data_IF_399140337189
#
_entry.id   IF_399140337189
#
_cell.length_a   1.000
_cell.length_b   1.000
_cell.length_c   1.000
_cell.angle_alpha   90.00
_cell.angle_beta   90.00
_cell.angle_gamma   90.00
#
_symmetry.space_group_name_H-M   'P 1'
#
loop_
_entity.id
_entity.type
_entity.pdbx_description
1 polymer ?
#
# COMPACT_ATOMS: atom_id res chain seq x y z
N UNK A 1 40.21 -17.76 -24.73
CA UNK A 1 39.53 -17.18 -23.31
C UNK A 1 38.33 -17.21 -23.09
N UNK A 2 37.83 -18.37 -22.07
CA UNK A 2 36.86 -18.86 -21.95
C UNK A 2 35.61 -17.66 -21.16
N UNK A 3 34.87 -17.24 -21.57
CA UNK A 3 34.05 -16.06 -21.16
C UNK A 3 33.30 -16.95 -19.57
N UNK A 4 33.02 -16.84 -18.63
CA UNK A 4 32.84 -17.71 -17.18
C UNK A 4 30.77 -17.50 -17.41
N UNK A 5 30.23 -18.48 -17.34
CA UNK A 5 28.61 -18.65 -17.50
C UNK A 5 27.87 -18.10 -16.53
N UNK A 6 27.15 -17.44 -16.69
CA UNK A 6 26.14 -16.20 -16.02
C UNK A 6 25.88 -16.92 -14.66
N UNK A 7 26.18 -17.97 -13.91
CA UNK A 7 26.01 -18.95 -12.76
C UNK A 7 26.90 -18.02 -11.95
N UNK A 8 28.27 -18.12 -12.41
CA UNK A 8 29.33 -17.98 -11.37
C UNK A 8 29.53 -16.14 -10.73
N UNK A 9 28.76 -15.48 -11.43
CA UNK A 9 28.98 -14.16 -11.31
C UNK A 9 28.02 -13.74 -10.01
N UNK A 10 27.68 -14.58 -9.26
CA UNK A 10 26.62 -14.74 -8.42
C UNK A 10 27.09 -15.26 -6.36
N UNK A 11 28.13 -16.04 -6.76
CA UNK A 11 28.74 -16.77 -5.71
C UNK A 11 29.63 -15.81 -4.47
N UNK A 12 29.67 -14.59 -4.90
CA UNK A 12 30.31 -13.42 -3.80
C UNK A 12 29.97 -12.25 -3.41
N UNK A 13 28.66 -12.41 -3.40
CA UNK A 13 27.95 -11.36 -2.47
C UNK A 13 27.80 -12.00 -1.47
N UNK A 14 27.91 -10.72 -0.28
CA UNK A 14 28.15 -10.97 0.82
C UNK A 14 26.39 -11.11 1.41
N UNK A 15 26.08 -12.32 1.69
CA UNK A 15 25.27 -12.06 2.55
C UNK A 15 24.62 -10.92 3.73
N UNK A 16 23.37 -10.46 3.12
CA UNK A 16 22.70 -8.70 3.58
C UNK A 16 23.09 -9.38 5.65
N UNK A 17 23.66 -8.70 6.15
CA UNK A 17 23.17 -8.70 7.28
C UNK A 17 21.84 -8.87 7.82
N UNK A 18 20.78 -9.66 8.55
CA UNK A 18 20.25 -9.67 9.30
C UNK A 18 19.76 -8.01 10.17
N UNK A 19 19.36 -7.32 9.44
CA UNK A 19 19.04 -6.24 10.20
C UNK A 19 17.93 -6.75 11.61
N UNK A 20 18.63 -6.24 12.47
CA UNK A 20 17.55 -6.42 13.46
C UNK A 20 16.17 -5.66 13.53
N UNK A 21 15.21 -6.13 13.21
CA UNK A 21 13.70 -5.68 12.94
C UNK A 21 13.37 -4.97 14.28
N UNK A 22 13.67 -3.88 14.27
CA UNK A 22 13.19 -2.34 15.25
C UNK A 22 11.19 -2.73 15.41
N UNK A 23 10.56 -3.01 16.11
CA UNK A 23 9.05 -3.51 16.26
C UNK A 23 8.56 -2.21 16.57
N UNK A 24 7.59 -1.74 15.85
CA UNK A 24 6.89 -1.19 16.10
C UNK A 24 5.62 -1.32 17.21
N UNK A 25 5.47 -0.49 18.28
CA UNK A 25 4.73 -0.59 19.43
C UNK A 25 3.24 0.12 18.94
N UNK A 26 1.96 -0.70 18.89
CA UNK A 26 0.73 -0.74 18.35
C UNK A 26 -0.31 -0.69 19.88
N UNK A 27 -0.72 -0.30 20.55
CA UNK A 27 -1.70 -0.52 21.86
C UNK A 27 -1.23 -1.66 22.58
N UNK A 28 0.56 -1.14 22.81
CA UNK A 28 1.18 -1.89 23.39
C UNK A 28 1.67 -3.36 23.27
N UNK A 29 1.56 -3.86 22.02
CA UNK A 29 1.99 -5.17 21.72
C UNK A 29 2.93 -4.59 20.15
N UNK A 30 4.08 -5.28 20.39
CA UNK A 30 5.51 -5.15 19.58
C UNK A 30 4.44 -6.00 18.26
N UNK A 31 4.49 -4.89 16.83
CA UNK A 31 4.36 -5.60 15.79
C UNK A 31 5.04 -4.56 14.74
N UNK A 32 5.07 -5.51 13.25
CA UNK A 32 5.88 -4.47 12.33
C UNK A 32 5.27 -3.37 11.72
N UNK A 33 5.59 -2.10 10.82
CA UNK A 33 4.11 -1.45 9.96
C UNK A 33 3.48 -2.68 9.41
N UNK A 34 3.59 -3.90 8.95
CA UNK A 34 2.78 -4.38 7.91
C UNK A 34 1.26 -4.98 8.54
N UNK A 35 2.25 -5.61 10.05
CA UNK A 35 1.27 -6.09 10.56
C UNK A 35 0.37 -4.78 11.46
N UNK A 36 0.33 -3.62 11.46
CA UNK A 36 -0.10 -2.40 12.06
C UNK A 36 -1.32 -1.81 11.06
N UNK A 37 -0.74 -2.21 9.80
CA UNK A 37 -1.74 -1.97 8.69
C UNK A 37 -3.23 -2.65 8.66
N UNK A 38 -2.96 -4.29 8.32
CA UNK A 38 -3.67 -5.41 8.53
C UNK A 38 -4.72 -5.07 9.64
N UNK A 39 -3.82 -4.85 10.69
CA UNK A 39 -4.87 -4.67 12.51
C UNK A 39 -5.79 -3.69 12.01
N UNK A 40 -4.82 -2.18 11.59
CA UNK A 40 -5.69 -1.36 11.86
C UNK A 40 -7.30 -1.44 10.20
N UNK A 41 -7.15 -2.29 9.15
CA UNK A 41 -8.21 -2.32 8.29
C UNK A 41 -9.09 -3.20 8.75
N UNK A 42 -9.02 -4.34 9.81
CA UNK A 42 -9.52 -4.93 10.53
C UNK A 42 -10.76 -4.09 11.55
N UNK A 43 -9.77 -3.39 12.31
CA UNK A 43 -10.45 -2.38 13.36
C UNK A 43 -11.49 -1.76 12.74
N UNK A 44 -11.40 -1.08 11.57
CA UNK A 44 -11.81 -0.30 10.57
C UNK A 44 -13.26 -0.87 10.10
N UNK A 45 -13.74 -2.50 9.94
CA UNK A 45 -14.50 -2.87 9.87
C UNK A 45 -14.06 -3.28 8.56
N UNK A 46 -13.09 -3.42 7.67
CA UNK A 46 -13.47 -3.29 6.21
C UNK A 46 -13.17 -5.03 6.11
N UNK A 47 -14.25 -5.39 4.80
CA UNK A 47 -14.68 -6.56 4.80
C UNK A 47 -13.68 -7.04 3.03
N UNK A 48 -13.32 -6.64 2.22
CA UNK A 48 -13.07 -6.74 0.98
C UNK A 48 -12.02 -6.14 1.01
N UNK A 49 -10.55 -6.62 0.53
CA UNK A 49 -9.63 -5.55 0.06
C UNK A 49 -9.08 -6.42 -1.44
N UNK A 50 -9.02 -5.30 -2.24
CA UNK A 50 -8.82 -5.93 -3.67
C UNK A 50 -7.50 -5.48 -4.07
N UNK A 51 -6.56 -6.26 -4.79
CA UNK A 51 -5.52 -5.76 -5.09
C UNK A 51 -4.31 -6.71 -5.91
N UNK A 52 -3.09 -6.19 -6.22
CA UNK A 52 -2.10 -6.97 -7.03
C UNK A 52 -0.83 -6.67 -6.09
N UNK A 53 -0.05 -8.25 -5.47
CA UNK A 53 1.17 -7.76 -5.07
C UNK A 53 2.21 -7.43 -5.32
N UNK A 54 3.31 -6.76 -5.08
CA UNK A 54 4.44 -6.29 -5.99
C UNK A 54 5.54 -5.94 -4.96
N UNK A 55 6.76 -5.89 -5.72
CA UNK A 55 7.95 -5.86 -4.49
C UNK A 55 7.94 -4.93 -3.11
N UNK A 56 7.04 -3.72 -3.44
CA UNK A 56 7.60 -2.76 -2.27
C UNK A 56 5.96 -2.45 -1.47
N UNK A 57 5.62 -3.45 -1.59
CA UNK A 57 4.51 -3.97 -0.85
C UNK A 57 4.47 -5.10 -0.28
N UNK A 58 5.15 -6.24 -0.53
CA UNK A 58 4.95 -7.56 0.01
C UNK A 58 5.33 -7.60 1.39
N UNK A 59 5.70 -6.90 2.38
CA UNK A 59 5.60 -7.87 4.12
C UNK A 59 4.28 -7.06 4.58
N UNK A 60 3.41 -6.16 3.72
CA UNK A 60 1.68 -6.33 3.83
C UNK A 60 1.06 -7.00 3.38
N UNK A 61 1.47 -7.89 1.91
CA UNK A 61 1.04 -9.16 1.60
C UNK A 61 0.88 -10.86 2.62
N UNK A 62 2.39 -10.74 3.14
CA UNK A 62 2.83 -11.46 4.05
C UNK A 62 1.90 -11.46 5.07
N UNK A 63 1.78 -10.33 5.83
CA UNK A 63 1.08 -9.85 6.52
C UNK A 63 -0.35 -10.53 6.79
N UNK A 64 -1.21 -10.23 5.61
CA UNK A 64 -2.63 -10.55 5.07
C UNK A 64 -2.41 -12.20 4.77
N UNK A 65 -1.08 -12.80 4.73
CA UNK A 65 -1.33 -14.46 3.94
C UNK A 65 -1.69 -15.23 5.51
N UNK A 66 -1.83 -14.55 6.76
CA UNK A 66 -2.09 -14.93 8.22
C UNK A 66 -3.48 -14.86 8.33
N UNK A 67 -4.12 -15.00 9.23
CA UNK A 67 -5.46 -15.01 9.58
C UNK A 67 -5.88 -14.05 9.92
N UNK A 68 -6.55 -13.33 8.45
CA UNK A 68 -7.68 -11.89 8.84
C UNK A 68 -9.07 -11.77 8.24
N UNK A 69 -9.82 -10.69 9.25
CA UNK A 69 -11.20 -11.11 9.04
C UNK A 69 -11.66 -10.53 8.35
N UNK A 70 -10.84 -9.95 7.02
CA UNK A 70 -10.95 -9.69 5.86
C UNK A 70 -11.23 -10.78 4.46
N UNK A 71 -11.63 -10.58 3.41
CA UNK A 71 -11.23 -11.68 2.55
C UNK A 71 -10.29 -10.44 1.64
N UNK A 72 -9.42 -11.03 1.00
CA UNK A 72 -8.48 -10.36 -0.19
C UNK A 72 -9.01 -10.84 -1.02
N UNK A 73 -9.03 -10.09 -2.49
CA UNK A 73 -9.35 -10.10 -3.91
C UNK A 73 -8.28 -10.17 -4.62
N UNK A 74 -7.32 -11.19 -4.81
CA UNK A 74 -6.74 -11.36 -5.62
C UNK A 74 -6.47 -10.88 -7.27
N UNK A 75 -6.28 -9.28 -7.67
CA UNK A 75 -6.97 -9.13 -9.15
C UNK A 75 -5.64 -9.30 -9.99
N UNK A 76 -5.91 -9.36 -11.22
CA UNK A 76 -4.73 -9.49 -12.34
C UNK A 76 -4.14 -8.25 -12.86
N UNK A 77 -4.67 -6.77 -12.71
CA UNK A 77 -4.39 -5.65 -13.23
C UNK A 77 -4.67 -4.77 -12.18
N UNK A 78 -3.92 -3.82 -11.79
CA UNK A 78 -4.10 -2.91 -10.56
C UNK A 78 -5.30 -1.76 -10.92
N UNK A 79 -5.14 -1.55 -12.16
CA UNK A 79 -6.54 -0.46 -12.11
C UNK A 79 -7.94 -1.20 -12.51
N UNK A 80 -8.00 -2.77 -12.27
CA UNK A 80 -9.07 -3.40 -12.18
C UNK A 80 -9.49 -3.46 -10.91
N UNK A 81 -8.58 -4.04 -10.06
CA UNK A 81 -8.37 -3.59 -8.74
C UNK A 81 -9.20 -1.83 -7.86
N UNK A 82 -9.20 -1.21 -8.50
CA UNK A 82 -9.42 0.01 -8.42
C UNK A 82 -10.88 0.12 -8.48
N UNK A 83 -10.80 -0.32 -9.67
CA UNK A 83 -12.39 0.01 -10.59
C UNK A 83 -13.65 -1.44 -9.79
N UNK A 84 -12.71 -2.75 -9.39
CA UNK A 84 -13.37 -3.51 -8.50
C UNK A 84 -13.99 -2.60 -6.71
N UNK A 85 -13.05 -2.21 -5.92
CA UNK A 85 -12.88 -1.39 -5.03
C UNK A 85 -13.92 -0.63 -5.07
N UNK A 86 -14.25 0.53 -6.17
CA UNK A 86 -15.24 1.42 -6.60
C UNK A 86 -16.39 0.73 -6.79
N UNK A 87 -16.73 -0.44 -7.35
CA UNK A 87 -18.02 -0.66 -7.60
C UNK A 87 -18.19 -1.58 -5.82
N UNK A 88 -17.26 -2.11 -5.27
CA UNK A 88 -18.24 -2.77 -3.92
C UNK A 88 -18.36 -1.29 -3.42
N UNK A 89 -17.39 -0.44 -3.13
CA UNK A 89 -17.89 0.80 -2.70
C UNK A 89 -19.61 1.21 -3.40
N UNK A 90 -19.65 1.58 -4.09
CA UNK A 90 -20.99 1.90 -4.67
C UNK A 90 -22.65 1.02 -4.69
N UNK A 91 -22.16 -0.09 -4.59
CA UNK A 91 -22.83 -1.61 -3.86
C UNK A 91 -23.58 -1.68 -2.73
N UNK A 92 -22.09 -1.35 -1.62
CA UNK A 92 -22.69 -1.85 -0.52
C UNK A 92 -22.51 -0.64 0.45
N UNK A 93 -22.16 0.61 0.43
CA UNK A 93 -22.39 1.59 0.48
C UNK A 93 -21.23 2.05 1.80
N UNK A 94 -20.01 0.90 1.61
CA UNK A 94 -18.70 0.67 2.68
C UNK A 94 -17.72 1.60 1.65
N UNK A 95 -16.47 1.54 2.26
CA UNK A 95 -15.30 2.29 1.70
C UNK A 95 -14.71 1.17 0.69
N UNK A 96 -14.60 1.44 -0.13
CA UNK A 96 -13.69 0.43 -0.79
C UNK A 96 -12.25 0.66 -1.10
N UNK A 97 -11.58 -0.53 -0.55
CA UNK A 97 -9.76 -0.75 -0.44
C UNK A 97 -9.44 -1.48 -1.22
N UNK A 98 -8.05 -1.02 -2.08
CA UNK A 98 -7.27 -1.26 -2.68
C UNK A 98 -5.63 -1.57 -2.26
N UNK A 99 -5.37 -2.46 -2.33
CA UNK A 99 -3.70 -2.45 -1.87
C UNK A 99 -2.64 -3.18 -3.38
N UNK A 100 -1.60 -2.16 -3.88
CA UNK A 100 -0.84 -2.27 -4.70
C UNK A 100 0.63 -1.92 -4.60
N UNK A 101 1.46 -2.00 -5.29
CA UNK A 101 2.80 -1.68 -5.48
C UNK A 101 3.39 -0.45 -5.79
N UNK A 102 4.65 -0.08 -5.41
CA UNK A 102 4.86 1.80 -5.80
C UNK A 102 5.36 1.87 -7.67
N UNK A 103 5.55 2.69 -8.13
CA UNK A 103 6.03 2.62 -9.64
C UNK A 103 4.80 2.22 -10.43
N UNK A 104 5.28 1.40 -11.20
CA UNK A 104 4.24 1.05 -12.38
C UNK A 104 2.66 0.06 -11.80
N UNK A 105 2.28 -0.24 -10.06
CA UNK A 105 1.64 -0.68 -9.75
C UNK A 105 0.58 0.74 -9.24
N UNK A 106 1.65 1.59 -8.56
CA UNK A 106 0.48 2.49 -7.90
C UNK A 106 0.48 3.74 -9.01
N UNK A 107 0.89 3.81 -10.39
CA UNK A 107 0.14 4.72 -11.53
C UNK A 107 -1.19 3.97 -12.30
N UNK A 108 -0.90 2.94 -11.76
CA UNK A 108 -2.18 2.28 -12.42
C UNK A 108 -3.29 3.05 -11.41
N UNK A 109 -3.36 2.84 -10.44
CA UNK A 109 -4.35 3.42 -9.66
C UNK A 109 -5.06 4.90 -9.97
N UNK A 110 -4.00 5.69 -11.47
CA UNK A 110 -4.73 7.06 -11.63
C UNK A 110 -6.30 6.75 -12.04
N UNK A 111 -6.56 6.27 -13.03
CA UNK A 111 -7.76 6.25 -13.81
C UNK A 111 -9.26 5.72 -12.47
N UNK A 112 -9.00 4.61 -12.08
CA UNK A 112 -10.08 4.46 -11.13
C UNK A 112 -10.04 5.37 -9.53
N UNK A 113 -8.58 6.28 -9.29
CA UNK A 113 -8.78 7.39 -8.32
C UNK A 113 -9.77 8.50 -8.78
N UNK A 114 -9.30 8.78 -10.25
CA UNK A 114 -9.84 10.02 -11.31
C UNK A 114 -11.60 9.61 -11.63
N UNK A 115 -11.61 8.29 -11.53
CA UNK A 115 -13.08 8.08 -11.53
C UNK A 115 -14.16 8.33 -10.43
N UNK A 116 -13.35 7.31 -9.26
CA UNK A 116 -14.59 7.73 -7.76
C UNK A 116 -14.22 9.13 -7.54
N UNK A 117 -13.58 9.98 -7.69
CA UNK A 117 -13.48 11.19 -7.08
C UNK A 117 -14.36 12.04 -8.01
N UNK A 118 -14.50 11.56 -9.40
CA UNK A 118 -15.67 12.24 -10.08
C UNK A 118 -17.15 12.01 -9.63
N UNK A 119 -16.97 10.53 -9.24
CA UNK A 119 -18.49 9.65 -9.17
C UNK A 119 -18.67 10.01 -7.46
N UNK A 120 -17.64 10.60 -6.78
CA UNK A 120 -17.77 10.77 -5.08
C UNK A 120 -18.27 9.50 -4.79
N UNK A 121 -17.14 8.80 -4.85
CA UNK A 121 -17.05 7.29 -4.20
C UNK A 121 -16.20 7.23 -3.38
N UNK A 122 -16.58 6.73 -1.95
CA UNK A 122 -15.40 6.95 -1.34
C UNK A 122 -14.34 5.68 -0.77
N UNK A 123 -13.22 6.14 -1.58
CA UNK A 123 -11.99 4.56 -1.32
C UNK A 123 -10.58 5.32 -0.79
N UNK A 124 -10.11 4.15 -0.37
CA UNK A 124 -8.61 4.03 0.48
C UNK A 124 -8.24 3.27 -0.76
N UNK A 125 -6.76 4.07 -1.34
CA UNK A 125 -5.96 3.23 -2.18
C UNK A 125 -4.47 3.02 -1.37
N UNK A 126 -4.21 2.16 -1.19
CA UNK A 126 -2.57 1.84 -0.24
C UNK A 126 -1.82 1.42 -1.37
N UNK A 127 -0.81 2.30 -1.47
CA UNK A 127 0.31 1.72 -2.22
C UNK A 127 1.43 1.97 -1.38
N UNK A 128 2.39 0.93 -1.98
CA UNK A 128 3.58 0.82 -1.41
C UNK A 128 4.21 1.96 -2.43
N UNK A 129 5.64 2.36 -1.28
CA UNK A 129 6.54 3.35 -2.02
C UNK A 129 8.04 2.69 -1.66
N UNK A 130 8.90 3.03 -2.04
CA UNK A 130 10.51 2.75 -1.98
C UNK A 130 11.18 2.93 -0.75
N UNK A 131 11.99 2.33 -0.25
CA UNK A 131 12.88 2.90 1.55
C UNK A 131 13.14 4.35 1.21
N UNK A 132 12.54 4.64 2.63
CA UNK A 132 12.57 5.90 3.10
C UNK A 132 13.89 6.73 2.51
N UNK A 133 15.03 5.55 2.09
CA UNK A 133 16.53 6.45 1.96
C UNK A 133 16.87 6.46 0.07
N UNK A 134 15.59 6.36 -0.98
CA UNK A 134 15.65 5.96 -1.78
C UNK A 134 14.42 7.25 -2.63
N UNK A 135 13.68 7.60 -1.44
CA UNK A 135 12.97 9.15 -2.39
C UNK A 135 13.13 9.99 -2.88
N UNK A 136 12.77 10.20 -3.97
CA UNK A 136 13.54 11.47 -5.06
C UNK A 136 15.51 11.29 -5.43
N UNK A 137 15.39 9.47 -5.75
CA UNK A 137 16.73 8.98 -6.29
C UNK A 137 16.62 8.57 -7.34
N UNK A 138 15.03 8.43 -8.13
CA UNK A 138 15.01 7.92 -9.48
C UNK A 138 14.98 6.15 -9.30
N UNK A 139 14.99 5.65 -8.24
CA UNK A 139 15.24 3.79 -8.07
C UNK A 139 14.09 3.58 -8.58
N UNK A 140 14.57 2.25 -8.73
CA UNK A 140 13.22 1.12 -9.35
C UNK A 140 12.06 1.18 -8.82
N UNK A 141 11.30 1.13 -9.68
CA UNK A 141 9.41 1.43 -9.49
C UNK A 141 9.46 2.54 -8.40
N UNK A 142 10.30 3.40 -8.17
CA UNK A 142 9.65 4.96 -7.58
C UNK A 142 8.91 5.54 -8.61
N UNK A 143 7.81 5.97 -7.92
CA UNK A 143 6.97 6.84 -8.63
C UNK A 143 6.62 8.40 -7.34
N UNK A 144 6.25 9.05 -7.89
CA UNK A 144 5.42 10.19 -6.90
C UNK A 144 4.29 10.03 -6.96
N UNK A 145 3.54 9.58 -6.40
CA UNK A 145 2.46 8.93 -6.47
C UNK A 145 1.30 10.23 -5.93
N UNK A 146 1.75 10.69 -4.62
CA UNK A 146 1.10 11.86 -4.22
C UNK A 146 1.01 13.00 -5.11
N UNK A 147 2.48 13.56 -5.53
CA UNK A 147 1.74 14.17 -6.76
C UNK A 147 1.01 13.97 -7.92
N UNK A 148 1.48 12.68 -8.26
CA UNK A 148 0.49 12.35 -9.96
C UNK A 148 -1.34 12.46 -9.58
N UNK A 149 -0.97 11.77 -8.33
CA UNK A 149 -2.33 11.59 -8.25
C UNK A 149 -3.38 13.10 -7.38
N UNK A 150 -2.44 14.00 -7.04
CA UNK A 150 -3.29 15.58 -6.24
C UNK A 150 -4.42 15.99 -7.08
N UNK A 151 -4.38 15.82 -8.19
CA UNK A 151 -5.10 16.92 -9.32
C UNK A 151 -6.91 15.47 -9.12
N UNK A 152 -6.49 14.95 -8.82
CA UNK A 152 -7.82 13.98 -8.97
C UNK A 152 -8.19 12.86 -7.90
N UNK A 153 -7.56 13.23 -6.45
CA UNK A 153 -7.51 12.48 -5.29
C UNK A 153 -8.29 14.24 -4.20
N UNK A 154 -9.19 13.19 -3.51
CA UNK A 154 -9.75 14.22 -2.28
C UNK A 154 -8.47 14.44 -1.64
N UNK A 155 -7.84 13.29 -0.89
CA UNK A 155 -6.39 13.71 0.14
C UNK A 155 -5.53 12.84 -0.29
N UNK A 156 -4.53 12.85 0.11
CA UNK A 156 -3.55 11.96 -0.16
C UNK A 156 -2.00 11.66 1.19
N UNK A 157 -1.30 11.03 1.23
CA UNK A 157 -0.35 10.61 2.66
C UNK A 157 0.43 9.74 2.39
N UNK A 158 2.04 10.50 2.40
CA UNK A 158 3.14 9.65 2.49
C UNK A 158 3.42 9.26 3.99
N UNK A 159 3.41 8.09 3.95
CA UNK A 159 3.99 7.31 5.62
C UNK A 159 5.20 6.83 5.70
N UNK A 160 6.30 7.27 6.38
CA UNK A 160 7.51 6.87 6.44
C UNK A 160 7.52 6.12 7.89
N UNK A 161 6.73 6.24 8.59
CA UNK A 161 7.42 5.59 9.71
C UNK A 161 6.15 4.72 10.64
N UNK A 162 6.57 3.42 10.79
CA UNK A 162 5.33 2.70 11.01
C UNK A 162 4.51 2.68 12.36
N UNK A 163 4.75 3.34 13.41
CA UNK A 163 3.65 4.15 14.41
C UNK A 163 2.70 5.17 13.29
N UNK A 164 2.97 5.45 12.45
CA UNK A 164 2.43 7.02 11.99
C UNK A 164 0.86 5.81 11.31
N UNK A 165 0.98 4.68 10.82
CA UNK A 165 0.54 3.80 9.85
C UNK A 165 -1.17 3.91 10.34
N UNK A 166 -1.16 3.53 11.48
CA UNK A 166 -2.75 3.03 12.43
C UNK A 166 -3.68 4.40 12.45
N UNK A 167 -2.65 6.00 12.43
CA UNK A 167 -3.64 7.01 12.55
C UNK A 167 -3.76 7.25 11.58
N UNK A 168 -2.99 7.57 10.46
CA UNK A 168 -2.86 7.93 8.97
C UNK A 168 -4.33 7.03 8.19
N UNK A 169 -4.62 5.61 8.47
CA UNK A 169 -5.53 4.59 7.95
C UNK A 169 -6.77 5.31 8.62
N UNK A 170 -7.07 5.41 10.00
CA UNK A 170 -8.18 5.89 10.69
C UNK A 170 -8.74 7.23 9.40
N UNK A 171 -7.76 8.01 9.77
CA UNK A 171 -8.25 9.10 9.09
C UNK A 171 -8.24 9.42 7.68
N UNK A 172 -7.95 8.39 6.83
CA UNK A 172 -8.02 8.06 5.37
C UNK A 172 -9.08 7.79 4.90
N UNK A 173 -9.47 6.66 6.36
CA UNK A 173 -11.13 6.02 5.82
C UNK A 173 -12.19 7.29 6.26
N UNK A 174 -12.05 7.83 7.42
CA UNK A 174 -12.73 9.23 7.50
C UNK A 174 -13.02 10.02 6.82
N UNK A 175 -11.59 10.46 6.45
CA UNK A 175 -11.73 11.48 5.00
C UNK A 175 -12.73 11.18 3.96
N UNK A 176 -12.36 9.97 3.26
CA UNK A 176 -12.64 9.17 2.60
C UNK A 176 -14.40 9.47 2.04
N UNK A 177 -14.71 9.22 3.33
CA UNK A 177 -16.38 8.79 3.70
C UNK A 177 -17.34 10.58 3.93
N UNK A 178 -16.34 11.34 4.64
CA UNK A 178 -16.84 12.78 4.94
C UNK A 178 -16.84 13.63 4.04
N UNK A 179 -18.16 14.60 4.47
CA UNK A 179 -18.74 15.35 3.66
C UNK A 179 -18.79 14.75 2.14
N UNK A 180 -18.28 15.74 0.66
CA UNK A 180 -18.34 15.57 0.03
C UNK A 180 -17.42 13.41 -0.26
N UNK A 181 -17.87 11.96 -0.19
CA UNK A 181 -16.97 11.72 -0.46
C UNK A 181 -16.13 11.61 -1.95
N UNK A 182 -14.65 10.73 -1.48
CA UNK A 182 -13.91 10.65 -2.99
C UNK A 182 -12.74 9.82 -1.94
N UNK A 183 -12.07 9.46 -2.83
CA UNK A 183 -11.00 8.78 -2.88
C UNK A 183 -9.55 9.66 -1.98
N UNK A 184 -9.27 8.33 -1.06
CA UNK A 184 -7.67 9.09 -0.13
C UNK A 184 -6.52 8.09 -0.43
N UNK A 185 -5.71 8.28 -1.05
CA UNK A 185 -4.37 7.66 -1.28
C UNK A 185 -3.14 7.84 -0.03
N UNK A 186 -2.91 6.41 0.48
CA UNK A 186 -2.07 6.39 1.35
C UNK A 186 -0.73 5.79 1.17
N UNK A 187 0.56 6.67 0.75
CA UNK A 187 1.47 5.87 0.26
C UNK A 187 2.55 5.73 1.18
N UNK A 188 2.73 4.27 0.97
CA UNK A 188 3.53 3.39 2.77
C UNK A 188 4.78 3.03 2.17
N UNK A 189 5.80 3.73 2.25
CA UNK A 189 7.37 3.50 2.14
C UNK A 189 7.59 2.29 3.11
N UNK A 190 8.79 1.30 2.04
CA UNK A 190 9.02 -0.10 2.58
C UNK A 190 9.22 -0.08 3.84
N UNK A 191 10.43 0.88 4.54
CA UNK A 191 10.76 1.02 5.33
C UNK A 191 9.52 1.46 6.92
N UNK A 192 8.49 1.69 6.49
CA UNK A 192 7.69 2.39 7.31
C UNK A 192 6.48 0.63 7.75
N UNK A 193 6.56 -0.42 6.77
CA UNK A 193 6.41 -1.48 6.68
C UNK A 193 6.87 -2.68 7.32
N UNK A 194 8.26 -2.26 7.44
CA UNK A 194 9.08 -3.52 7.76
C UNK A 194 9.24 -3.27 9.59
N UNK A 195 8.92 -1.42 10.01
CA UNK A 195 8.86 -1.58 11.92
C UNK A 195 10.00 -1.05 11.87
N UNK A 196 10.42 0.18 11.25
CA UNK A 196 11.70 1.22 11.82
C UNK A 196 10.88 2.60 11.74
#
# INVERSE_FOLDING_TARGET
MVLPTPLQAFSGMPKAAATTEKQTIVDGEKMTGAEALVRSLEDLGVKDVFGVPGGAILPVYDAINDETSFRFVLMRHEQAAGHAAEGYAVSTGQVGVCIVTSGPGATNMITPIADANMDSVPMVVITGQVGVNAIGTDAFQEADIVGATYPVVKHSYLVTRAQDIPRVLAEAHYVARSGRPGPVVVDITKTAQIGD
#
